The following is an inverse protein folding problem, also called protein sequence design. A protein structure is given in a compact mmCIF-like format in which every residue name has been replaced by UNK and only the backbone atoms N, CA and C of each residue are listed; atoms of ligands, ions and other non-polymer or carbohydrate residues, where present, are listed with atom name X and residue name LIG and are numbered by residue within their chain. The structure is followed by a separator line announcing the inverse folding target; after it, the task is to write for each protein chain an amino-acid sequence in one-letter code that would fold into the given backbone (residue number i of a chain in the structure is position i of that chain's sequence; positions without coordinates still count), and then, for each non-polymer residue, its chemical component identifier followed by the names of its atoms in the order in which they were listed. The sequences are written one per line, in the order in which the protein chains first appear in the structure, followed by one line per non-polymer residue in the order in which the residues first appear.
data_IF_171854481855
#
_entry.id   IF_171854481855
#
_cell.length_a   1.000
_cell.length_b   1.000
_cell.length_c   1.000
_cell.angle_alpha   90.00
_cell.angle_beta   90.00
_cell.angle_gamma   90.00
#
_symmetry.space_group_name_H-M   'P 1'
#
loop_
_entity.id
_entity.type
_entity.pdbx_description
1 polymer ?
#
# COMPACT_ATOMS: atom_id res chain seq x y z
N UNK A 1 -10.98 53.17 -9.36
CA UNK A 1 -11.27 51.93 -8.48
C UNK A 1 -12.78 51.67 -8.73
N UNK A 2 -12.74 50.57 -10.05
CA UNK A 2 -13.04 50.18 -11.44
C UNK A 2 -14.59 49.14 -11.84
N UNK A 3 -15.50 50.13 -12.65
CA UNK A 3 -16.66 50.18 -12.87
C UNK A 3 -16.66 48.42 -13.44
N UNK A 4 -15.67 47.76 -13.80
CA UNK A 4 -15.78 46.22 -14.26
C UNK A 4 -16.24 45.53 -13.30
N UNK A 5 -15.76 45.56 -12.20
CA UNK A 5 -16.14 44.88 -10.85
C UNK A 5 -17.57 44.71 -10.89
N UNK A 6 -18.59 44.96 -10.80
CA UNK A 6 -19.89 45.07 -10.75
C UNK A 6 -20.36 44.25 -12.52
N UNK A 7 -19.71 44.10 -13.34
CA UNK A 7 -20.14 43.87 -14.49
C UNK A 7 -19.72 42.21 -14.64
N UNK A 8 -18.79 41.93 -14.22
CA UNK A 8 -17.79 40.14 -14.07
C UNK A 8 -17.77 39.50 -12.91
N UNK A 9 -18.13 39.96 -11.60
CA UNK A 9 -17.96 39.20 -11.07
C UNK A 9 -17.01 39.56 -10.11
N UNK A 10 -16.05 38.86 -8.84
CA UNK A 10 -14.96 38.55 -8.19
C UNK A 10 -13.47 38.09 -9.46
N UNK A 11 -13.03 38.12 -10.04
CA UNK A 11 -11.89 37.71 -10.42
C UNK A 11 -11.32 36.38 -9.66
N UNK A 12 -10.84 35.26 -10.82
CA UNK A 12 -10.72 33.77 -10.16
C UNK A 12 -9.13 34.27 -9.02
N UNK A 13 -8.67 35.14 -9.57
CA UNK A 13 -7.15 35.25 -8.41
C UNK A 13 -8.09 35.75 -6.88
N UNK A 14 -8.57 36.95 -7.40
CA UNK A 14 -9.15 37.57 -6.19
C UNK A 14 -9.79 36.43 -4.68
N UNK A 15 -10.56 35.76 -5.85
CA UNK A 15 -11.21 35.01 -4.72
C UNK A 15 -10.54 33.72 -4.63
N UNK A 16 -9.46 33.43 -4.94
CA UNK A 16 -8.65 31.99 -5.01
C UNK A 16 -7.50 32.89 -3.77
N UNK A 17 -7.11 34.05 -3.58
CA UNK A 17 -6.00 34.58 -2.83
C UNK A 17 -6.00 34.92 -1.68
N UNK A 18 -7.80 35.09 -1.52
CA UNK A 18 -8.75 35.40 -0.37
C UNK A 18 -9.11 33.49 0.52
N UNK A 19 -9.08 32.75 -0.29
CA UNK A 19 -9.36 31.39 -0.05
C UNK A 19 -7.76 31.15 0.63
N UNK A 20 -6.62 31.13 -0.44
CA UNK A 20 -5.18 30.90 0.15
C UNK A 20 -4.92 31.51 1.60
N UNK A 21 -5.33 32.68 1.96
CA UNK A 21 -5.30 33.84 3.01
C UNK A 21 -6.00 32.68 4.44
N UNK A 22 -7.30 32.45 3.88
CA UNK A 22 -7.77 31.59 5.39
C UNK A 22 -7.52 30.54 5.44
N UNK A 23 -6.91 29.73 3.96
CA UNK A 23 -6.57 28.57 4.18
C UNK A 23 -5.16 28.92 5.21
N UNK A 24 -4.02 29.60 5.44
CA UNK A 24 -3.34 30.00 5.95
C UNK A 24 -2.47 29.70 5.24
N UNK A 25 -2.08 29.68 3.39
CA UNK A 25 -1.33 28.86 2.68
C UNK A 25 -1.16 30.00 1.42
N UNK A 26 -0.36 29.27 0.18
CA UNK A 26 0.11 30.07 -0.75
C UNK A 26 -0.77 30.05 -2.05
N UNK A 27 -1.10 31.14 -2.47
CA UNK A 27 -1.69 31.33 -3.75
C UNK A 27 -0.44 31.34 -4.75
N UNK A 28 -0.56 30.22 -6.16
CA UNK A 28 0.78 30.45 -7.03
C UNK A 28 -0.09 31.21 -8.41
N UNK A 29 -0.09 32.62 -8.28
CA UNK A 29 -0.18 33.26 -9.89
C UNK A 29 0.51 32.40 -10.80
N UNK A 30 -0.37 32.01 -12.08
CA UNK A 30 -0.15 31.18 -13.14
C UNK A 30 0.79 32.10 -13.87
N UNK A 31 1.41 31.96 -14.34
CA UNK A 31 2.45 32.48 -15.56
C UNK A 31 1.80 32.95 -16.96
N UNK A 32 2.26 33.79 -18.05
CA UNK A 32 1.77 33.58 -19.23
C UNK A 32 0.58 32.25 -19.64
N UNK A 33 1.57 31.06 -19.58
CA UNK A 33 0.85 29.91 -20.06
C UNK A 33 0.40 28.92 -18.70
N UNK A 34 0.41 29.28 -17.73
CA UNK A 34 0.20 28.83 -16.45
C UNK A 34 -1.42 28.90 -15.98
N UNK A 35 -1.97 27.71 -15.52
CA UNK A 35 -3.03 28.34 -14.75
C UNK A 35 -2.87 28.68 -12.63
N UNK A 36 -3.74 29.73 -12.55
CA UNK A 36 -3.86 29.93 -11.31
C UNK A 36 -4.02 28.54 -10.59
N UNK A 37 -3.16 28.56 -9.02
CA UNK A 37 -3.13 27.48 -8.30
C UNK A 37 -3.31 27.95 -6.34
N UNK A 38 -3.86 26.98 -5.79
CA UNK A 38 -3.71 27.20 -4.32
C UNK A 38 -3.60 25.82 -4.16
N UNK A 39 -1.82 25.63 -3.25
CA UNK A 39 -1.41 24.85 -2.84
C UNK A 39 -1.94 24.86 -1.05
N UNK A 40 -2.19 23.86 -0.41
CA UNK A 40 -2.35 24.30 0.68
C UNK A 40 -1.88 22.34 1.40
N UNK A 41 -1.71 23.11 2.92
CA UNK A 41 -1.01 21.26 3.55
C UNK A 41 -2.50 21.24 4.25
N UNK A 42 -2.94 20.46 4.24
CA UNK A 42 -4.44 20.24 5.10
C UNK A 42 -4.36 18.99 5.73
N UNK A 43 -4.32 18.48 6.92
CA UNK A 43 -4.29 17.18 7.69
C UNK A 43 -2.83 16.45 7.52
N UNK A 44 -2.17 16.83 7.36
CA UNK A 44 -0.89 16.24 6.24
C UNK A 44 -0.86 15.86 5.18
N UNK A 45 -1.83 16.16 4.14
CA UNK A 45 -1.86 15.64 2.94
C UNK A 45 -1.52 17.22 2.23
N UNK A 46 -0.64 17.12 0.79
CA UNK A 46 -0.74 18.31 -0.13
C UNK A 46 -1.80 18.60 -1.19
N UNK A 47 -2.85 19.40 -0.63
CA UNK A 47 -3.92 19.40 -1.73
C UNK A 47 -3.43 20.71 -2.55
N UNK A 48 -4.14 20.47 -4.08
CA UNK A 48 -3.70 21.05 -5.74
C UNK A 48 -4.85 21.35 -6.10
N UNK A 49 -6.00 23.04 -5.43
CA UNK A 49 -6.88 23.62 -6.54
C UNK A 49 -6.15 23.82 -8.02
N UNK A 50 -6.26 23.57 -9.03
CA UNK A 50 -5.93 24.26 -10.53
C UNK A 50 -7.01 24.61 -10.82
N UNK A 51 -6.51 25.10 -11.97
CA UNK A 51 -7.87 25.02 -13.63
C UNK A 51 -6.94 24.51 -15.12
N UNK A 52 -7.70 23.50 -15.35
CA UNK A 52 -7.32 22.81 -16.86
C UNK A 52 -8.09 22.65 -18.00
N UNK A 53 -7.38 23.01 -19.06
CA UNK A 53 -8.81 23.50 -20.38
C UNK A 53 -8.79 21.58 -20.83
N UNK A 54 -10.01 21.24 -21.89
CA UNK A 54 -9.77 20.23 -22.63
C UNK A 54 -10.41 20.76 -23.94
N UNK A 55 -9.46 20.53 -24.76
CA UNK A 55 -9.79 21.00 -26.31
C UNK A 55 -10.37 19.64 -26.86
N UNK A 56 -11.65 20.10 -27.43
CA UNK A 56 -12.45 18.72 -28.28
C UNK A 56 -12.40 19.96 -29.69
N UNK A 57 -11.72 20.03 -30.40
CA UNK A 57 -11.38 20.27 -32.14
C UNK A 57 -11.66 21.34 -31.74
N UNK A 58 -13.10 22.18 -31.84
CA UNK A 58 -13.63 23.22 -32.03
C UNK A 58 -13.61 23.86 -30.92
N UNK A 59 -13.94 23.20 -29.83
CA UNK A 59 -14.10 23.95 -28.52
C UNK A 59 -13.21 24.06 -27.26
N UNK A 60 -12.72 24.84 -26.39
CA UNK A 60 -12.01 24.60 -25.34
C UNK A 60 -12.76 25.25 -24.26
N UNK A 61 -13.03 24.03 -23.19
CA UNK A 61 -13.51 23.63 -22.33
C UNK A 61 -12.83 23.72 -20.87
N UNK A 62 -12.79 25.00 -19.95
CA UNK A 62 -12.13 24.93 -18.73
C UNK A 62 -12.88 24.40 -17.68
N UNK A 63 -12.22 23.32 -16.90
CA UNK A 63 -12.41 23.27 -15.61
C UNK A 63 -11.84 23.46 -14.13
N UNK A 64 -12.40 23.33 -13.27
CA UNK A 64 -11.45 23.43 -12.12
C UNK A 64 -11.23 22.07 -11.10
N UNK A 65 -10.02 21.96 -11.27
CA UNK A 65 -10.15 20.84 -10.26
C UNK A 65 -9.05 20.67 -8.91
N UNK A 66 -9.73 19.76 -7.56
CA UNK A 66 -8.87 19.60 -6.86
C UNK A 66 -8.32 18.29 -6.57
N UNK A 67 -7.07 18.43 -6.32
CA UNK A 67 -6.47 17.11 -6.12
C UNK A 67 -5.79 16.80 -4.79
N UNK A 68 -5.61 15.21 -4.88
CA UNK A 68 -4.45 15.47 -3.47
C UNK A 68 -3.81 13.68 -3.91
N UNK A 69 -2.88 14.13 -3.86
CA UNK A 69 -2.37 12.77 -3.92
C UNK A 69 -1.98 12.45 -2.48
N UNK A 70 -2.59 10.69 -2.11
CA UNK A 70 -2.25 9.82 -1.05
C UNK A 70 -1.95 8.35 -1.48
N UNK A 71 -1.12 7.54 -0.34
CA UNK A 71 -0.98 6.32 -0.47
C UNK A 71 -2.55 5.32 -0.20
N UNK A 72 -2.49 4.42 -1.87
CA UNK A 72 -3.63 4.43 -1.62
C UNK A 72 -3.64 2.33 -2.37
N UNK A 73 -2.81 1.93 -0.89
CA UNK A 73 -2.24 0.77 -1.35
C UNK A 73 -3.04 -0.93 -1.43
N UNK A 74 -4.73 -0.24 -0.99
CA UNK A 74 -5.59 -1.36 -1.13
C UNK A 74 -6.27 -1.28 -2.75
N UNK A 75 -5.51 -0.24 -3.29
CA UNK A 75 -6.26 0.16 -4.85
C UNK A 75 -7.68 0.29 -4.82
N UNK A 76 -7.95 0.95 -3.79
CA UNK A 76 -9.34 1.23 -3.62
C UNK A 76 -10.04 2.40 -4.93
N UNK A 77 -10.91 2.01 -5.81
CA UNK A 77 -11.20 2.70 -6.76
C UNK A 77 -12.46 3.09 -6.35
N UNK A 78 -12.90 4.55 -6.18
CA UNK A 78 -14.45 5.03 -6.13
C UNK A 78 -14.61 6.25 -6.84
N UNK A 79 -15.87 6.24 -7.38
CA UNK A 79 -16.76 7.56 -7.83
C UNK A 79 -17.82 7.96 -6.98
N UNK A 80 -17.93 8.91 -6.78
CA UNK A 80 -19.16 9.52 -5.97
C UNK A 80 -19.47 10.74 -6.26
N UNK A 81 -20.84 10.80 -7.06
CA UNK A 81 -21.81 12.38 -8.11
C UNK A 81 -22.88 12.06 -7.59
N UNK A 82 -23.00 13.81 -7.36
CA UNK A 82 -24.71 13.93 -7.52
C UNK A 82 -25.72 13.26 -8.49
N UNK A 83 -26.09 13.17 -8.76
CA UNK A 83 -27.79 12.05 -9.73
C UNK A 83 -28.02 12.84 -10.42
N UNK A 84 -28.55 14.19 -9.95
CA UNK A 84 -28.59 15.26 -11.06
C UNK A 84 -27.72 16.46 -11.74
N UNK A 85 -26.52 15.98 -11.65
CA UNK A 85 -25.80 16.70 -12.58
C UNK A 85 -24.67 15.26 -13.51
N UNK A 86 -25.76 14.14 -14.00
CA UNK A 86 -25.54 12.70 -14.70
C UNK A 86 -25.65 13.55 -16.30
N UNK A 87 -25.15 13.61 -17.24
CA UNK A 87 -25.37 13.42 -18.93
C UNK A 87 -24.60 12.27 -19.12
N UNK A 88 -24.15 11.29 -19.04
CA UNK A 88 -23.74 10.31 -19.57
C UNK A 88 -22.39 9.94 -19.99
N UNK A 89 -21.93 9.25 -18.36
CA UNK A 89 -20.49 8.93 -18.32
C UNK A 89 -20.45 7.66 -17.98
N UNK A 90 -20.54 6.82 -18.56
CA UNK A 90 -20.96 5.25 -18.56
C UNK A 90 -19.36 4.60 -18.78
N UNK A 91 -18.27 4.77 -17.62
CA UNK A 91 -16.80 3.76 -17.79
C UNK A 91 -17.14 2.75 -16.37
N UNK A 92 -17.22 1.34 -16.77
CA UNK A 92 -18.22 0.78 -15.72
C UNK A 92 -16.52 -0.06 -14.73
N UNK A 93 -16.92 0.54 -13.27
CA UNK A 93 -16.36 -0.19 -11.98
C UNK A 93 -17.75 -1.36 -12.03
N UNK A 94 -17.49 -2.36 -11.88
CA UNK A 94 -18.19 -3.34 -11.55
C UNK A 94 -20.16 -3.48 -11.34
N UNK A 95 -20.32 -3.18 -12.82
CA UNK A 95 -22.05 -2.87 -12.57
C UNK A 95 -23.35 -2.77 -11.77
N UNK A 96 -22.68 -2.15 -10.71
CA UNK A 96 -23.96 -1.65 -9.46
C UNK A 96 -23.64 -0.45 -9.01
N UNK A 97 -24.83 0.18 -8.48
CA UNK A 97 -24.26 1.37 -8.25
C UNK A 97 -24.72 0.71 -6.56
N UNK A 98 -23.41 1.57 -5.44
CA UNK A 98 -23.53 1.18 -3.85
C UNK A 98 -24.63 1.70 -3.05
N UNK A 99 -25.42 1.22 -2.99
CA UNK A 99 -26.60 1.63 -1.78
C UNK A 99 -25.97 2.07 -0.63
N UNK A 100 -25.81 3.11 0.24
CA UNK A 100 -24.84 3.13 1.51
C UNK A 100 -26.76 2.92 2.48
N UNK A 101 -28.16 2.79 2.35
CA UNK A 101 -28.93 2.05 3.04
C UNK A 101 -29.67 3.37 3.74
N UNK A 102 -29.26 4.49 3.10
CA UNK A 102 -29.93 6.16 3.59
C UNK A 102 -30.40 6.52 2.94
N UNK A 103 -31.99 6.43 2.61
CA UNK A 103 -33.05 6.95 1.54
C UNK A 103 -32.52 8.52 1.09
N UNK A 104 -32.09 9.19 1.75
CA UNK A 104 -32.45 10.78 1.21
C UNK A 104 -30.79 11.08 0.58
N UNK A 105 -30.13 9.81 1.08
CA UNK A 105 -28.32 10.44 0.62
C UNK A 105 -28.24 9.79 -0.65
N UNK A 106 -28.81 7.96 -0.52
CA UNK A 106 -28.58 7.38 -1.98
C UNK A 106 -29.90 7.87 -3.05
N UNK A 107 -30.76 9.01 -3.10
CA UNK A 107 -31.40 9.15 -3.97
C UNK A 107 -31.03 10.55 -4.34
N UNK A 108 -29.76 11.32 -3.91
CA UNK A 108 -29.27 12.17 -4.20
C UNK A 108 -27.65 12.57 -5.01
N UNK A 109 -27.67 10.32 -4.57
CA UNK A 109 -26.06 10.23 -4.91
C UNK A 109 -25.79 9.15 -5.50
N UNK A 110 -24.94 8.75 -6.16
CA UNK A 110 -24.54 8.26 -7.53
C UNK A 110 -23.28 7.38 -6.99
N UNK A 111 -22.71 6.33 -6.33
CA UNK A 111 -21.66 6.10 -5.75
C UNK A 111 -21.60 4.16 -6.64
N UNK A 112 -19.99 4.26 -7.04
CA UNK A 112 -19.57 3.65 -7.37
C UNK A 112 -18.26 2.86 -6.76
N UNK A 113 -17.70 2.02 -7.02
CA UNK A 113 -16.62 1.37 -6.49
C UNK A 113 -16.22 0.10 -6.98
N UNK A 114 -14.87 -0.08 -6.41
CA UNK A 114 -14.18 -1.81 -6.72
C UNK A 114 -14.30 -2.61 -5.49
N UNK A 115 -14.73 -2.00 -4.48
CA UNK A 115 -15.00 -2.41 -2.96
C UNK A 115 -16.27 -2.14 -2.41
N UNK A 116 -17.24 -2.33 -2.35
CA UNK A 116 -19.06 -2.44 -2.00
C UNK A 116 -18.79 -1.82 -0.28
N UNK A 117 -18.22 -3.19 0.41
CA UNK A 117 -18.05 -3.03 2.00
C UNK A 117 -17.23 -1.77 2.35
N UNK A 118 -15.78 -1.39 2.00
CA UNK A 118 -15.35 -0.26 2.04
C UNK A 118 -15.96 1.26 2.04
N UNK A 119 -16.47 1.18 0.64
CA UNK A 119 -16.71 2.30 0.21
C UNK A 119 -18.11 2.36 0.97
N UNK A 120 -19.09 1.84 1.44
CA UNK A 120 -20.02 1.68 2.99
C UNK A 120 -19.70 2.19 3.92
N UNK A 121 -18.27 1.53 4.17
CA UNK A 121 -17.38 1.61 5.71
C UNK A 121 -17.24 3.17 5.56
N UNK A 122 -16.77 3.43 4.39
CA UNK A 122 -16.12 5.20 4.20
C UNK A 122 -17.34 6.16 4.37
N UNK A 123 -18.64 6.02 3.63
CA UNK A 123 -19.68 6.51 3.95
C UNK A 123 -20.47 6.54 5.24
N UNK A 124 -19.83 5.69 5.76
CA UNK A 124 -20.66 5.51 7.20
C UNK A 124 -20.80 6.56 8.22
N UNK A 125 -19.60 7.34 8.29
CA UNK A 125 -19.56 8.81 8.53
C UNK A 125 -20.54 9.66 8.44
N UNK A 126 -21.45 10.02 9.09
CA UNK A 126 -22.10 10.91 9.14
C UNK A 126 -21.70 12.19 8.78
N UNK A 127 -20.64 12.65 9.08
CA UNK A 127 -20.19 13.89 8.69
C UNK A 127 -19.51 13.82 7.79
N UNK A 128 -19.07 12.84 7.33
CA UNK A 128 -18.69 12.65 5.69
C UNK A 128 -19.61 12.99 4.70
N UNK A 129 -20.69 12.56 5.02
CA UNK A 129 -21.81 12.25 4.52
C UNK A 129 -22.79 14.32 4.39
N UNK A 130 -22.65 14.84 5.15
CA UNK A 130 -22.28 16.32 5.55
C UNK A 130 -21.95 16.64 4.47
N UNK A 131 -20.20 16.89 4.45
CA UNK A 131 -19.55 17.35 3.83
C UNK A 131 -19.68 16.99 2.47
N UNK A 132 -20.06 16.24 1.87
CA UNK A 132 -20.79 15.35 0.54
C UNK A 132 -22.04 16.67 0.02
N UNK A 133 -22.93 16.02 1.04
CA UNK A 133 -24.23 16.90 0.47
C UNK A 133 -24.06 18.35 0.70
N UNK A 134 -23.10 19.60 1.18
CA UNK A 134 -22.93 20.23 1.43
C UNK A 134 -22.48 21.03 -0.17
N UNK A 135 -21.82 20.20 -1.47
CA UNK A 135 -21.59 20.28 -2.45
C UNK A 135 -22.71 20.58 -3.14
N UNK A 136 -22.76 21.71 -4.02
CA UNK A 136 -24.31 21.44 -4.58
C UNK A 136 -23.78 21.02 -5.86
N UNK A 137 -22.82 20.88 -6.84
CA UNK A 137 -21.70 20.13 -7.57
C UNK A 137 -20.77 19.49 -6.89
N UNK A 138 -20.42 17.85 -7.69
CA UNK A 138 -19.45 17.04 -6.44
C UNK A 138 -19.41 15.80 -7.97
N UNK A 139 -18.20 15.91 -8.01
CA UNK A 139 -17.37 14.68 -8.97
C UNK A 139 -16.41 14.20 -7.85
N UNK A 140 -16.28 13.02 -7.22
CA UNK A 140 -14.91 12.96 -6.35
C UNK A 140 -14.64 11.35 -6.89
N UNK A 141 -13.62 11.38 -7.28
CA UNK A 141 -13.17 9.79 -7.76
C UNK A 141 -11.54 9.71 -7.20
N UNK A 142 -11.47 8.48 -7.35
CA UNK A 142 -9.66 8.14 -7.05
C UNK A 142 -9.20 7.59 -8.47
N UNK A 143 -7.81 8.32 -8.95
CA UNK A 143 -7.27 8.01 -10.06
C UNK A 143 -6.15 7.73 -9.84
N UNK A 144 -5.86 6.40 -11.11
CA UNK A 144 -4.49 5.97 -11.09
C UNK A 144 -3.37 7.14 -11.40
N UNK A 145 -2.50 7.02 -11.04
CA UNK A 145 -1.62 8.21 -11.28
C UNK A 145 -0.66 7.99 -12.29
N UNK A 146 -0.85 7.09 -13.44
CA UNK A 146 -0.32 7.15 -14.90
C UNK A 146 -1.21 8.19 -16.10
N UNK A 147 -1.95 9.07 -15.67
CA UNK A 147 -2.02 10.42 -16.29
C UNK A 147 -1.39 11.18 -16.77
N UNK A 148 -1.30 11.58 -17.82
CA UNK A 148 -0.53 12.73 -19.25
C UNK A 148 0.00 13.80 -18.81
N UNK A 149 -0.50 14.47 -17.78
CA UNK A 149 -0.36 16.08 -16.93
C UNK A 149 -0.18 16.13 -15.65
N UNK A 150 0.51 15.11 -14.76
CA UNK A 150 1.20 15.09 -13.15
C UNK A 150 2.23 15.05 -13.29
N UNK A 151 3.28 14.65 -12.49
CA UNK A 151 4.30 14.26 -12.08
C UNK A 151 4.15 12.99 -11.71
N UNK A 152 4.78 11.92 -11.78
CA UNK A 152 4.30 10.21 -11.65
C UNK A 152 4.91 10.58 -9.76
N UNK A 153 3.95 10.64 -8.83
CA UNK A 153 4.08 9.63 -7.25
C UNK A 153 4.39 8.39 -6.90
N UNK A 154 4.65 7.43 -8.20
CA UNK A 154 4.93 6.21 -7.87
C UNK A 154 4.05 5.10 -7.86
N UNK A 155 4.43 4.04 -7.90
CA UNK A 155 3.29 2.72 -8.10
C UNK A 155 2.81 2.79 -6.80
N UNK A 156 2.79 3.62 -5.78
CA UNK A 156 2.21 3.57 -4.86
C UNK A 156 0.82 4.96 -4.48
N UNK A 157 0.81 5.58 -5.37
CA UNK A 157 0.56 6.58 -5.09
C UNK A 157 -0.88 7.10 -6.19
N UNK A 158 -2.46 7.65 -5.80
CA UNK A 158 -3.42 7.62 -6.38
C UNK A 158 -3.32 9.18 -5.71
N UNK A 159 -4.40 9.86 -6.71
CA UNK A 159 -4.93 10.90 -6.24
C UNK A 159 -6.24 11.02 -6.24
N UNK A 160 -6.68 11.01 -4.66
CA UNK A 160 -8.53 11.89 -4.66
C UNK A 160 -8.54 13.27 -5.39
N UNK A 161 -9.49 13.15 -6.35
CA UNK A 161 -9.44 13.96 -7.14
C UNK A 161 -11.06 14.40 -8.07
N UNK A 162 -11.21 16.22 -7.67
CA UNK A 162 -12.50 16.05 -7.81
C UNK A 162 -12.21 17.39 -9.11
N UNK A 163 -13.54 17.36 -9.85
CA UNK A 163 -13.85 18.07 -11.29
C UNK A 163 -15.20 18.44 -11.43
N UNK A 164 -15.04 20.17 -11.90
CA UNK A 164 -15.91 20.54 -12.21
C UNK A 164 -16.12 21.38 -13.53
N UNK A 165 -17.08 21.34 -14.41
CA UNK A 165 -16.82 22.58 -15.56
C UNK A 165 -17.03 23.56 -14.78
N UNK A 166 -15.84 24.97 -15.88
CA UNK A 166 -15.69 26.12 -15.15
C UNK A 166 -14.97 26.61 -14.08
N UNK A 167 -15.13 27.68 -13.64
CA UNK A 167 -13.97 28.63 -13.05
C UNK A 167 -15.13 28.75 -11.22
N UNK A 168 -14.38 27.69 -10.77
CA UNK A 168 -14.91 27.61 -9.27
C UNK A 168 -15.00 29.31 -8.36
N UNK A 169 -15.24 30.11 -8.34
CA UNK A 169 -14.78 31.25 -7.48
C UNK A 169 -15.70 31.83 -6.38
N UNK A 170 -16.65 30.66 -5.38
CA UNK A 170 -17.09 30.87 -4.46
C UNK A 170 -15.92 30.47 -3.15
N UNK A 171 -15.49 31.19 -2.86
CA UNK A 171 -14.56 30.78 -1.48
C UNK A 171 -15.60 30.05 -0.69
N UNK A 172 -16.94 30.04 0.14
CA UNK A 172 -17.31 29.76 0.87
C UNK A 172 -17.32 27.97 0.41
N UNK A 173 -17.18 27.66 -0.53
CA UNK A 173 -17.81 26.27 -2.00
C UNK A 173 -16.55 25.79 -1.66
N UNK A 174 -15.29 26.44 -2.08
CA UNK A 174 -13.87 26.12 -1.90
C UNK A 174 -13.73 25.39 -0.91
N UNK A 175 -13.51 26.27 0.65
CA UNK A 175 -13.17 26.37 2.00
C UNK A 175 -13.78 24.64 1.73
N UNK A 176 -15.21 24.53 1.77
CA UNK A 176 -16.00 23.23 1.83
C UNK A 176 -15.49 22.21 0.82
N UNK A 177 -14.99 22.34 0.05
CA UNK A 177 -14.17 21.15 -0.70
C UNK A 177 -13.20 21.16 0.06
N UNK A 178 -11.75 21.91 0.24
CA UNK A 178 -10.29 21.72 1.24
C UNK A 178 -11.35 20.87 2.19
N UNK A 179 -12.07 21.02 3.15
CA UNK A 179 -13.05 20.21 4.23
C UNK A 179 -13.12 18.97 3.99
N UNK A 180 -14.01 19.25 2.77
CA UNK A 180 -14.54 17.48 2.45
C UNK A 180 -13.15 16.94 1.88
N UNK A 181 -12.16 16.91 1.39
CA UNK A 181 -11.14 16.48 0.89
C UNK A 181 -10.17 15.25 2.05
N UNK A 182 -10.14 16.88 3.21
CA UNK A 182 -9.30 16.73 4.28
C UNK A 182 -10.11 15.55 4.70
N UNK A 183 -11.17 15.44 4.94
CA UNK A 183 -11.92 14.33 5.62
C UNK A 183 -12.29 12.99 5.03
N UNK A 184 -12.04 12.93 3.84
CA UNK A 184 -12.00 11.99 2.81
C UNK A 184 -10.87 10.95 2.76
N UNK A 185 -9.69 12.15 3.00
CA UNK A 185 -8.24 10.88 3.14
C UNK A 185 -8.09 10.85 4.62
N UNK A 186 -8.50 11.64 5.70
CA UNK A 186 -8.35 11.00 7.11
C UNK A 186 -9.35 9.78 7.28
N UNK A 187 -10.34 9.11 7.03
CA UNK A 187 -11.28 8.32 6.56
C UNK A 187 -10.60 7.41 6.00
N UNK A 188 -9.87 7.62 4.84
CA UNK A 188 -9.09 6.53 4.20
C UNK A 188 -8.44 6.32 4.30
N UNK A 189 -7.32 7.12 5.53
CA UNK A 189 -6.20 6.30 5.89
C UNK A 189 -6.48 5.56 7.10
N UNK A 190 -7.72 6.02 8.00
CA UNK A 190 -7.87 5.33 9.13
C UNK A 190 -8.59 4.22 9.13
N UNK A 191 -9.51 3.71 7.47
CA UNK A 191 -9.47 2.46 7.23
C UNK A 191 -8.38 1.52 6.66
N UNK A 192 -7.52 1.93 6.16
CA UNK A 192 -6.24 1.52 6.08
C UNK A 192 -5.83 0.78 7.11
N UNK A 193 -5.57 1.80 8.42
CA UNK A 193 -5.01 2.19 9.84
C UNK A 193 -5.95 0.56 10.27
N UNK A 194 -6.78 0.36 10.34
CA UNK A 194 -7.41 -0.33 11.06
C UNK A 194 -7.37 -1.85 11.12
N UNK A 195 -6.95 -2.23 9.57
CA UNK A 195 -6.25 -3.62 9.48
C UNK A 195 -4.63 -4.03 9.93
N UNK A 196 -3.95 -2.70 10.53
CA UNK A 196 -2.68 -3.31 10.55
C UNK A 196 -1.85 -2.12 11.80
N UNK A 197 -3.36 -1.98 12.74
CA UNK A 197 -2.61 -1.67 13.90
C UNK A 197 -1.81 -0.43 14.27
N UNK A 198 -0.82 0.42 13.27
CA UNK A 198 0.44 0.84 13.12
C UNK A 198 0.16 1.32 12.13
N UNK A 199 0.27 2.88 11.88
CA UNK A 199 0.32 4.10 10.86
C UNK A 199 1.42 3.54 9.96
N UNK A 200 1.10 3.78 8.30
CA UNK A 200 1.90 3.37 7.43
C UNK A 200 3.55 4.20 7.67
N UNK A 201 3.59 5.75 8.16
CA UNK A 201 4.44 6.46 8.43
C UNK A 201 5.92 5.87 9.58
N UNK A 202 4.99 5.00 10.31
CA UNK A 202 5.77 4.36 11.21
C UNK A 202 5.90 2.93 11.51
N UNK A 203 5.43 1.96 10.24
CA UNK A 203 5.45 0.66 9.63
C UNK A 203 6.93 0.45 9.50
N UNK A 204 7.86 0.86 8.85
CA UNK A 204 9.49 1.14 8.79
C UNK A 204 9.79 0.80 10.09
N UNK A 205 9.72 1.63 11.15
CA UNK A 205 9.99 2.20 12.65
C UNK A 205 9.85 0.41 13.07
N UNK A 206 8.31 0.12 13.47
CA UNK A 206 8.10 -0.55 14.29
C UNK A 206 8.40 -2.10 13.61
N UNK A 207 8.99 -2.33 12.26
CA UNK A 207 9.61 -3.59 11.47
C UNK A 207 10.72 -3.28 12.07
N UNK A 208 11.61 -2.41 12.21
CA UNK A 208 13.21 -2.69 12.32
C UNK A 208 12.72 -2.71 13.64
N UNK A 209 12.39 -2.29 14.61
CA UNK A 209 12.44 -2.60 16.05
C UNK A 209 12.04 -4.38 16.13
N UNK A 210 11.19 -5.05 15.63
CA UNK A 210 10.54 -6.21 15.29
C UNK A 210 12.41 -7.31 15.11
N UNK A 211 12.88 -6.33 13.73
CA UNK A 211 14.03 -7.37 13.74
C UNK A 211 15.26 -6.73 14.30
N UNK A 212 15.62 -5.52 15.27
CA UNK A 212 16.53 -5.65 16.11
C UNK A 212 16.13 -6.66 17.22
N UNK A 213 14.78 -6.65 17.49
CA UNK A 213 14.32 -7.32 18.60
C UNK A 213 15.23 -9.38 18.42
N UNK A 214 14.79 -9.29 17.18
CA UNK A 214 15.06 -10.56 16.37
C UNK A 214 17.13 -10.88 16.73
N UNK A 215 17.29 -10.26 16.09
CA UNK A 215 18.59 -9.66 16.33
C UNK A 215 19.65 -10.11 17.18
N UNK A 216 18.77 -9.25 18.52
CA UNK A 216 19.57 -9.25 19.89
C UNK A 216 19.18 -10.34 20.27
N UNK A 217 17.67 -11.16 20.01
CA UNK A 217 17.73 -12.52 20.49
C UNK A 217 18.56 -13.46 20.25
N UNK A 218 19.05 -12.88 19.37
CA UNK A 218 20.29 -14.24 18.47
C UNK A 218 21.54 -13.62 18.62
N UNK A 219 22.34 -12.77 19.33
CA UNK A 219 23.52 -12.37 19.81
C UNK A 219 24.15 -11.98 18.23
N UNK A 220 23.39 -11.49 17.65
CA UNK A 220 23.82 -10.99 16.04
C UNK A 220 23.95 -9.15 16.08
N UNK A 221 24.28 -8.79 14.79
CA UNK A 221 24.25 -7.29 14.61
C UNK A 221 23.34 -7.05 13.59
N UNK A 222 22.41 -6.26 13.54
CA UNK A 222 22.14 -5.61 12.70
C UNK A 222 21.99 -4.40 11.80
N UNK A 223 22.28 -3.94 10.90
CA UNK A 223 22.37 -2.81 10.62
C UNK A 223 21.08 -2.60 9.11
N UNK A 224 21.01 -1.51 8.58
CA UNK A 224 20.08 -0.80 8.04
C UNK A 224 20.99 -0.34 7.28
N UNK A 225 20.78 -1.19 5.43
CA UNK A 225 21.81 -1.06 4.14
C UNK A 225 20.40 -0.79 3.28
N UNK A 226 20.31 0.73 3.03
CA UNK A 226 19.67 1.36 2.16
C UNK A 226 18.48 0.92 1.96
N UNK A 227 17.32 0.36 1.49
CA UNK A 227 16.08 -0.46 1.71
C UNK A 227 16.32 -1.75 1.88
N UNK A 228 17.00 -2.19 2.90
CA UNK A 228 17.39 -3.39 3.40
C UNK A 228 17.56 -3.34 4.94
N UNK A 229 17.30 -4.52 5.40
CA UNK A 229 17.78 -4.67 6.65
C UNK A 229 18.71 -5.97 6.99
N UNK A 230 19.61 -5.75 7.26
CA UNK A 230 21.00 -6.78 7.00
C UNK A 230 21.21 -7.25 8.38
N UNK A 231 20.96 -8.64 8.82
CA UNK A 231 21.46 -9.52 10.50
C UNK A 231 22.45 -10.26 10.34
N UNK A 232 23.23 -10.15 11.08
CA UNK A 232 24.44 -11.68 11.13
C UNK A 232 23.83 -12.09 12.02
N UNK A 233 23.69 -13.30 11.92
CA UNK A 233 23.68 -14.51 12.93
C UNK A 233 24.57 -15.55 13.20
N UNK A 234 25.30 -15.55 14.53
CA UNK A 234 26.38 -15.96 15.09
C UNK A 234 26.09 -17.65 15.41
N UNK A 235 27.01 -18.79 14.47
CA UNK A 235 26.37 -19.76 14.43
C UNK A 235 26.32 -20.49 15.97
N UNK A 236 24.59 -20.98 16.13
CA UNK A 236 24.61 -21.90 17.61
C UNK A 236 25.17 -22.87 17.71
N UNK A 237 26.15 -23.29 16.98
CA UNK A 237 26.80 -24.77 17.08
C UNK A 237 28.56 -24.21 17.32
N UNK A 238 28.64 -22.63 16.87
CA UNK A 238 30.56 -22.55 17.20
C UNK A 238 31.35 -22.52 15.91
N UNK A 239 30.50 -23.03 14.61
CA UNK A 239 31.12 -23.14 13.04
C UNK A 239 31.81 -21.89 13.26
N UNK A 240 32.66 -21.41 12.33
CA UNK A 240 33.77 -20.41 11.88
C UNK A 240 32.76 -19.36 11.14
N UNK A 241 31.26 -19.52 10.48
CA UNK A 241 30.70 -18.48 9.79
C UNK A 241 29.33 -18.58 10.51
N UNK A 242 28.95 -17.51 10.47
CA UNK A 242 27.69 -17.54 11.27
C UNK A 242 26.23 -17.45 9.57
N UNK A 243 24.99 -17.05 9.96
CA UNK A 243 24.40 -17.30 9.10
C UNK A 243 23.73 -15.25 8.70
N UNK A 244 23.47 -15.32 7.16
CA UNK A 244 23.47 -13.47 6.68
C UNK A 244 21.85 -14.17 6.91
N UNK A 245 21.17 -12.65 7.53
CA UNK A 245 19.96 -12.66 6.73
C UNK A 245 19.85 -11.44 6.09
N UNK A 246 18.67 -10.91 4.88
CA UNK A 246 18.65 -9.63 4.32
C UNK A 246 16.83 -9.69 4.57
N UNK A 247 16.23 -8.50 4.91
CA UNK A 247 15.36 -8.50 5.06
C UNK A 247 14.83 -7.25 4.05
N UNK A 248 14.07 -7.27 2.81
CA UNK A 248 13.69 -6.04 2.30
C UNK A 248 12.63 -5.12 2.97
N UNK A 249 12.94 -3.89 3.06
CA UNK A 249 11.73 -2.71 3.60
C UNK A 249 10.61 -3.10 2.93
N UNK A 250 9.60 -3.03 3.98
CA UNK A 250 8.27 -3.59 3.24
C UNK A 250 7.72 -2.53 2.55
N UNK A 251 7.84 -3.49 1.29
CA UNK A 251 7.02 -2.49 -0.05
C UNK A 251 5.51 -2.55 -0.22
N UNK A 252 4.88 -1.23 0.08
CA UNK A 252 3.77 -1.11 -0.27
C UNK A 252 2.85 -1.42 -1.24
N UNK A 253 2.01 -1.96 -1.50
CA UNK A 253 0.92 -2.01 -1.00
C UNK A 253 0.21 -3.21 -0.32
N UNK A 254 0.56 -4.51 -0.54
CA UNK A 254 0.37 -5.97 0.05
C UNK A 254 1.62 -5.67 1.14
N UNK A 255 2.30 -4.95 1.87
CA UNK A 255 3.17 -4.45 2.66
C UNK A 255 3.99 -6.15 2.13
N UNK A 256 4.83 -6.20 1.23
CA UNK A 256 5.62 -7.23 0.71
C UNK A 256 6.62 -7.14 1.04
N UNK A 257 7.24 -7.83 1.97
CA UNK A 257 9.03 -7.89 1.99
C UNK A 257 9.99 -8.88 0.75
N UNK A 258 11.33 -8.45 1.00
CA UNK A 258 11.91 -9.43 0.12
C UNK A 258 12.47 -10.15 1.29
N UNK A 259 12.68 -11.47 1.38
CA UNK A 259 13.48 -12.75 2.78
C UNK A 259 14.45 -12.74 1.71
N UNK A 260 15.86 -12.68 2.25
CA UNK A 260 16.59 -14.31 1.87
C UNK A 260 17.37 -14.43 3.27
N UNK A 261 17.71 -15.59 3.73
CA UNK A 261 18.34 -16.48 4.97
C UNK A 261 19.31 -16.93 3.93
N UNK A 262 21.20 -17.51 4.04
CA UNK A 262 22.05 -17.76 3.96
C UNK A 262 22.31 -18.11 5.20
N UNK A 263 22.84 -20.03 5.36
CA UNK A 263 23.76 -20.23 6.53
C UNK A 263 24.08 -21.25 6.31
N UNK A 264 25.51 -21.71 6.54
CA UNK A 264 26.64 -22.48 6.34
C UNK A 264 26.20 -23.72 7.14
N UNK A 265 26.43 -24.88 6.61
CA UNK A 265 26.30 -26.38 6.62
C UNK A 265 27.59 -27.11 7.01
N UNK A 266 27.40 -27.58 7.84
CA UNK A 266 28.79 -28.88 8.06
C UNK A 266 28.67 -29.71 6.76
N UNK A 267 29.55 -30.02 6.51
CA UNK A 267 30.13 -31.02 5.07
C UNK A 267 28.74 -32.18 5.49
N UNK A 268 28.07 -32.30 4.53
CA UNK A 268 27.05 -33.50 4.41
C UNK A 268 26.09 -33.70 3.34
N UNK A 269 26.03 -35.31 3.24
CA UNK A 269 25.33 -35.51 2.23
C UNK A 269 23.72 -35.43 1.66
N UNK A 270 23.16 -35.13 2.43
CA UNK A 270 21.38 -34.49 2.50
C UNK A 270 21.82 -33.11 1.86
N UNK A 271 20.73 -33.50 0.45
CA UNK A 271 20.15 -32.58 -0.36
C UNK A 271 18.50 -32.48 -0.44
N UNK A 272 18.14 -31.44 -0.20
CA UNK A 272 16.74 -31.17 -0.85
C UNK A 272 16.41 -30.10 -0.69
N UNK A 273 15.18 -29.47 -2.07
CA UNK A 273 14.77 -28.24 -2.09
C UNK A 273 13.35 -28.42 -1.60
N UNK A 274 12.49 -27.21 -0.91
CA UNK A 274 11.08 -26.95 -1.09
C UNK A 274 10.72 -26.00 -1.61
N UNK A 275 9.68 -25.81 -2.65
CA UNK A 275 9.29 -25.08 -3.32
C UNK A 275 7.98 -24.79 -3.24
N UNK A 276 6.97 -23.99 -3.43
CA UNK A 276 5.73 -23.51 -3.91
C UNK A 276 4.84 -24.49 -4.71
N UNK A 277 4.10 -25.13 -4.10
CA UNK A 277 3.56 -26.32 -5.15
C UNK A 277 2.71 -24.93 -6.51
N UNK A 278 2.61 -25.63 -7.35
CA UNK A 278 2.00 -24.52 -9.03
C UNK A 278 3.40 -23.72 -9.58
N UNK A 279 4.83 -23.38 -9.19
CA UNK A 279 6.11 -23.74 -10.05
C UNK A 279 6.29 -25.08 -10.55
N UNK A 280 6.10 -25.41 -12.18
CA UNK A 280 6.44 -26.60 -12.20
C UNK A 280 7.38 -27.12 -12.07
N UNK A 281 6.54 -28.93 -11.52
CA UNK A 281 7.37 -29.44 -11.02
C UNK A 281 7.79 -30.67 -11.40
N UNK A 282 9.18 -31.92 -10.90
CA UNK A 282 9.30 -33.33 -11.75
C UNK A 282 9.98 -33.81 -10.74
N UNK A 283 9.30 -34.80 -10.20
CA UNK A 283 9.66 -35.82 -8.89
C UNK A 283 9.60 -34.85 -7.43
N UNK A 284 8.47 -35.85 -6.42
CA UNK A 284 7.96 -35.02 -5.27
C UNK A 284 8.44 -36.47 -4.11
N UNK A 285 8.43 -35.64 -2.82
CA UNK A 285 8.79 -36.56 -2.02
C UNK A 285 7.81 -36.11 -1.26
N UNK A 286 6.88 -37.29 -0.56
CA UNK A 286 5.76 -37.28 0.54
C UNK A 286 6.59 -36.97 1.95
N UNK A 287 5.85 -36.40 2.68
CA UNK A 287 6.31 -36.42 4.35
C UNK A 287 5.77 -37.02 4.81
N UNK A 288 4.29 -37.20 4.49
CA UNK A 288 3.32 -37.76 5.52
C UNK A 288 2.56 -36.51 6.40
N UNK A 289 2.45 -35.61 6.27
CA UNK A 289 1.98 -34.23 6.70
C UNK A 289 1.51 -33.85 5.81
N UNK A 290 0.04 -33.70 6.05
CA UNK A 290 -1.11 -33.14 4.95
C UNK A 290 -1.02 -31.69 4.84
N UNK A 291 0.03 -30.96 5.87
CA UNK A 291 -0.31 -29.42 5.85
C UNK A 291 1.46 -29.07 5.00
N UNK A 292 2.24 -29.75 5.45
CA UNK A 292 3.58 -29.48 4.39
C UNK A 292 3.01 -30.17 3.07
N UNK A 293 2.71 -31.21 2.53
CA UNK A 293 2.35 -31.74 1.51
C UNK A 293 1.11 -31.48 0.62
N UNK A 294 0.36 -30.14 1.22
CA UNK A 294 -0.58 -29.62 0.86
C UNK A 294 0.22 -28.13 0.28
N UNK A 295 1.43 -27.54 0.53
CA UNK A 295 1.99 -26.55 0.65
C UNK A 295 2.64 -26.70 -0.15
N UNK A 296 4.00 -27.59 0.01
CA UNK A 296 5.59 -27.48 -0.15
C UNK A 296 5.15 -28.71 -1.40
N UNK A 297 6.22 -29.13 -2.29
CA UNK A 297 7.07 -29.66 -2.96
C UNK A 297 8.27 -29.52 -2.68
N UNK A 298 8.56 -31.31 -1.90
CA UNK A 298 10.16 -31.50 -1.38
C UNK A 298 10.80 -32.04 -2.58
N UNK A 299 11.81 -32.49 -2.89
CA UNK A 299 12.76 -32.92 -3.83
C UNK A 299 14.23 -33.63 -3.13
N UNK A 300 14.33 -34.26 -3.37
CA UNK A 300 15.75 -35.05 -2.63
C UNK A 300 16.17 -35.92 -2.49
N UNK A 301 17.26 -36.79 -1.82
CA UNK A 301 17.70 -38.09 -1.30
C UNK A 301 17.51 -38.46 -0.08
N UNK A 302 16.99 -37.30 0.90
CA UNK A 302 16.43 -37.55 2.36
C UNK A 302 14.72 -37.78 2.29
N UNK A 303 14.85 -38.94 3.53
CA UNK A 303 13.55 -38.77 3.94
C UNK A 303 13.32 -37.82 4.71
N UNK A 304 11.98 -37.22 4.95
CA UNK A 304 11.85 -36.37 5.91
C UNK A 304 11.84 -36.35 7.33
N UNK A 305 13.24 -36.56 7.98
CA UNK A 305 13.48 -36.78 8.96
C UNK A 305 12.49 -35.87 10.46
N UNK A 306 11.97 -36.33 11.14
CA UNK A 306 10.97 -36.20 12.33
C UNK A 306 11.17 -35.12 12.80
N UNK A 307 12.68 -34.25 13.26
CA UNK A 307 13.46 -33.27 13.37
C UNK A 307 13.38 -31.98 12.44
N UNK A 308 13.01 -32.15 11.52
CA UNK A 308 13.06 -31.39 10.42
C UNK A 308 11.43 -30.57 10.06
N UNK A 309 10.39 -31.63 10.64
CA UNK A 309 9.42 -31.25 10.38
C UNK A 309 8.31 -29.76 10.94
N UNK A 310 8.83 -29.97 12.35
CA UNK A 310 8.31 -28.46 12.74
C UNK A 310 8.76 -27.08 12.01
N UNK A 311 10.13 -27.02 11.93
CA UNK A 311 10.42 -25.67 10.77
C UNK A 311 9.45 -25.77 9.80
N UNK A 312 9.79 -27.21 9.06
CA UNK A 312 9.19 -27.58 7.64
C UNK A 312 7.52 -26.82 7.71
N UNK A 313 6.74 -27.53 8.56
CA UNK A 313 5.44 -27.40 9.36
C UNK A 313 5.30 -25.47 9.39
N UNK A 314 6.21 -24.92 9.77
CA UNK A 314 6.31 -23.29 10.12
C UNK A 314 6.29 -22.55 8.54
N UNK A 315 6.89 -23.13 7.98
CA UNK A 315 7.04 -22.36 6.42
C UNK A 315 6.36 -22.78 5.54
N UNK A 316 5.50 -23.75 6.02
CA UNK A 316 4.27 -24.34 4.47
C UNK A 316 2.96 -22.84 4.62
N UNK A 317 3.55 -22.38 5.83
CA UNK A 317 2.17 -20.98 6.43
C UNK A 317 2.72 -19.82 5.19
N UNK A 318 3.69 -20.28 4.73
CA UNK A 318 4.54 -18.81 4.24
C UNK A 318 5.06 -19.53 2.65
N UNK A 319 5.20 -20.49 2.51
CA UNK A 319 6.16 -21.42 1.34
C UNK A 319 7.02 -20.85 0.74
N UNK A 320 7.63 -20.60 1.24
CA UNK A 320 9.19 -20.31 1.04
C UNK A 320 9.92 -21.05 -0.19
N UNK A 321 11.12 -20.37 -1.02
CA UNK A 321 11.57 -21.41 -1.80
C UNK A 321 13.45 -21.93 -0.59
N UNK A 322 13.06 -22.83 -0.22
CA UNK A 322 14.33 -23.14 0.24
C UNK A 322 15.29 -24.74 -0.62
N UNK A 323 16.53 -24.47 0.05
CA UNK A 323 17.41 -25.09 -0.73
C UNK A 323 18.51 -25.46 0.08
N UNK A 324 19.15 -26.83 0.20
CA UNK A 324 19.85 -27.28 1.07
C UNK A 324 21.10 -28.08 0.44
N UNK A 325 22.12 -27.77 0.11
CA UNK A 325 23.39 -28.17 -0.13
C UNK A 325 23.90 -28.77 0.59
N UNK A 326 25.62 -29.34 -0.27
CA UNK A 326 26.49 -29.61 0.70
C UNK A 326 26.96 -28.87 1.63
N UNK A 327 27.18 -27.53 1.76
CA UNK A 327 27.64 -27.00 2.44
C UNK A 327 26.73 -25.31 2.95
N UNK A 328 25.71 -25.86 2.29
CA UNK A 328 24.58 -24.35 3.01
C UNK A 328 23.16 -24.51 2.93
N UNK A 329 22.85 -23.91 3.40
CA UNK A 329 21.10 -23.17 2.86
C UNK A 329 20.75 -22.39 2.90
N UNK A 330 19.83 -22.18 1.84
CA UNK A 330 19.27 -20.66 1.42
C UNK A 330 18.29 -21.05 2.00
N UNK A 331 17.11 -19.87 2.17
CA UNK A 331 16.12 -19.71 1.85
C UNK A 331 15.41 -18.59 1.94
N UNK A 332 14.91 -17.97 0.70
CA UNK A 332 14.34 -17.15 0.06
C UNK A 332 12.79 -16.93 -0.15
N UNK A 333 12.72 -15.94 -0.02
CA UNK A 333 10.74 -15.13 -0.62
C UNK A 333 10.82 -13.76 -1.08
N UNK A 334 10.60 -13.75 -2.79
CA UNK A 334 10.23 -12.96 -3.17
C UNK A 334 9.37 -11.56 -2.92
N UNK A 335 8.15 -12.08 -2.46
CA UNK A 335 7.23 -11.39 -2.11
C UNK A 335 6.66 -12.11 -0.77
N UNK A 336 7.14 -11.15 0.32
CA UNK A 336 6.27 -11.70 1.56
C UNK A 336 5.66 -10.96 2.46
N UNK A 337 4.39 -11.34 3.07
CA UNK A 337 3.47 -10.42 3.83
C UNK A 337 4.64 -10.07 5.08
N UNK A 338 4.66 -8.77 5.14
CA UNK A 338 5.62 -8.23 6.45
C UNK A 338 5.10 -8.75 7.58
N UNK A 339 4.12 -8.89 7.89
CA UNK A 339 3.49 -9.69 9.55
C UNK A 339 4.05 -10.83 9.09
N UNK A 340 4.17 -11.54 8.15
CA UNK A 340 5.23 -13.21 8.15
C UNK A 340 6.42 -13.27 8.21
N UNK A 341 7.41 -12.25 8.03
CA UNK A 341 8.97 -12.40 7.90
C UNK A 341 9.57 -12.43 9.56
N UNK A 342 9.15 -12.36 10.56
CA UNK A 342 9.41 -12.51 11.89
C UNK A 342 8.94 -14.51 12.01
N UNK A 343 8.06 -15.04 11.22
CA UNK A 343 7.60 -16.50 11.48
C UNK A 343 8.83 -17.19 10.13
N UNK A 344 9.07 -16.22 9.23
CA UNK A 344 9.79 -17.18 8.41
C UNK A 344 11.27 -16.95 8.56
N UNK A 345 11.65 -16.29 9.62
CA UNK A 345 12.49 -15.96 9.90
C UNK A 345 13.26 -17.25 10.58
N UNK A 346 12.28 -17.22 12.19
CA UNK A 346 12.39 -18.36 13.36
C UNK A 346 12.14 -19.28 12.57
N UNK A 347 11.56 -19.84 11.79
CA UNK A 347 10.94 -21.25 10.84
C UNK A 347 12.61 -21.25 10.30
N UNK A 348 13.28 -20.17 9.50
CA UNK A 348 14.79 -20.59 8.99
C UNK A 348 15.74 -20.75 10.11
N UNK A 349 15.65 -20.23 11.01
CA UNK A 349 16.43 -20.44 11.99
C UNK A 349 16.46 -21.67 12.96
N UNK A 350 15.32 -22.56 12.74
CA UNK A 350 14.95 -23.35 13.61
C UNK A 350 15.55 -24.40 12.60
N UNK A 351 15.45 -24.05 11.08
CA UNK A 351 15.62 -25.18 10.55
C UNK A 351 17.23 -25.75 10.15
N UNK A 352 17.81 -24.19 10.80
CA UNK A 352 19.57 -24.07 10.19
C UNK A 352 19.80 -24.64 11.33
N UNK A 353 19.00 -24.77 12.69
CA UNK A 353 20.04 -25.20 13.88
C UNK A 353 19.53 -26.58 13.97
N UNK A 354 18.31 -27.49 13.49
CA UNK A 354 18.45 -28.64 13.11
C UNK A 354 18.96 -29.32 12.12
N UNK A 355 19.57 -28.96 11.30
CA UNK A 355 20.18 -29.34 10.23
C UNK A 355 21.54 -29.26 10.34
N UNK A 356 22.22 -28.61 11.52
CA UNK A 356 23.30 -28.69 11.96
C UNK A 356 23.77 -29.30 12.98
N UNK A 357 22.49 -29.83 13.74
CA UNK A 357 22.55 -30.97 14.78
C UNK A 357 22.85 -32.06 14.31
N UNK A 358 21.88 -32.55 12.76
CA UNK A 358 21.87 -33.63 12.78
C UNK A 358 22.94 -34.07 11.65
N UNK A 359 23.53 -32.95 10.97
CA UNK A 359 25.03 -33.12 10.23
C UNK A 359 26.33 -33.27 11.34
N UNK A 360 25.96 -32.59 12.34
CA UNK A 360 27.34 -32.82 13.48
C UNK A 360 26.62 -34.51 14.08
N UNK A 361 25.69 -35.33 14.05
CA UNK A 361 25.29 -36.63 14.14
C UNK A 361 24.61 -36.33 15.97
N UNK A 362 24.56 -35.37 16.10
CA UNK A 362 23.56 -34.87 17.41
C UNK A 362 22.20 -35.12 16.78
N UNK A 363 21.56 -36.10 17.36
CA UNK A 363 19.89 -36.30 17.42
C UNK A 363 19.05 -37.93 16.84
N UNK A 364 20.34 -38.91 16.41
CA UNK A 364 19.97 -40.23 16.00
C UNK A 364 19.66 -41.09 17.47
N UNK A 365 19.16 -40.79 18.25
CA UNK A 365 18.60 -41.11 19.64
C UNK A 365 17.48 -41.24 20.19
#
# INVERSE_FOLDING_TARGET
MSVWRQLFGESQRDAWSRLAAELGTAFEPGGLFGAHAVRARLGGYDLVLDTYQVSSGHSSQTYTRLRAPFVNPSKLRFRIFRASYFSGLATAFGRQDIEIGIAGFDDDFIIQGSDEVRVRALLSDAALRVLLAAQPRISVRIDDDEGLFGPSYGPEVDALTFTESGVIKDVARLRGLFSLFAALLQALQQGAQSLLGVPPAELPTVFLRALDTVAESLGGDAERVQDTVEARVPNPIGLTEGARCVVGLPRLPALTSSFSFEAPLPAGADRFTAEKRGALTLGTVKTGDDVIDAALALRGSGVARPALMRPLRAMAAVAPDVRVLEAGMTVSAAELPADRAPLLLGAALDLWVELTRVRAGEGDR
#
